data_IF_437727916787
#
_entry.id   IF_437727916787
#
_cell.length_a   1.000
_cell.length_b   1.000
_cell.length_c   1.000
_cell.angle_alpha   90.00
_cell.angle_beta   90.00
_cell.angle_gamma   90.00
#
_symmetry.space_group_name_H-M   'P 1'
#
loop_
_entity.id
_entity.type
_entity.pdbx_description
1 polymer ?
#
# COMPACT_ATOMS: atom_id res chain seq x y z
N UNK A 1 -3.01 -15.00 -9.55
CA UNK A 1 -2.02 -14.34 -9.15
C UNK A 1 -2.39 -13.83 -8.17
N UNK A 2 -1.68 -13.51 -7.37
CA UNK A 2 -2.07 -12.82 -6.02
C UNK A 2 -1.40 -11.34 -5.74
N UNK A 3 -2.74 -10.19 -6.06
CA UNK A 3 -2.33 -8.90 -6.24
C UNK A 3 -2.51 -7.89 -5.13
N UNK A 4 -2.07 -7.39 -4.37
CA UNK A 4 -2.24 -6.23 -3.40
C UNK A 4 -2.86 -6.82 -2.42
N UNK A 5 -2.78 -8.18 -1.93
CA UNK A 5 -3.84 -8.26 -0.85
C UNK A 5 -3.26 -8.05 0.38
N UNK A 6 -3.90 -6.51 0.90
CA UNK A 6 -3.85 -6.46 2.01
C UNK A 6 -5.07 -6.92 2.74
N UNK A 7 -4.67 -8.15 3.27
CA UNK A 7 -5.60 -8.63 3.69
C UNK A 7 -7.09 -9.16 4.07
N UNK A 8 -7.73 -10.05 4.31
CA UNK A 8 -8.66 -10.52 5.42
C UNK A 8 -8.02 -9.54 6.40
N UNK A 9 -8.13 -8.35 6.69
CA UNK A 9 -8.26 -8.25 8.12
C UNK A 9 -9.35 -9.10 9.24
N UNK A 10 -9.00 -10.04 9.06
CA UNK A 10 -10.45 -10.89 10.36
C UNK A 10 -10.24 -10.07 11.58
N UNK A 11 -11.73 -10.06 12.03
CA UNK A 11 -11.98 -9.58 13.53
C UNK A 11 -11.10 -9.54 14.55
N UNK A 12 -10.30 -10.34 14.69
CA UNK A 12 -9.13 -10.57 15.77
C UNK A 12 -8.02 -9.80 15.71
N UNK A 13 -7.69 -9.06 14.65
CA UNK A 13 -6.85 -7.96 14.69
C UNK A 13 -7.54 -6.86 15.13
N UNK A 14 -8.67 -6.59 14.50
CA UNK A 14 -9.53 -5.25 15.38
C UNK A 14 -9.29 -4.87 16.55
N UNK A 15 -9.09 -6.39 17.84
CA UNK A 15 -8.64 -5.95 18.78
C UNK A 15 -7.59 -5.16 19.26
N UNK A 16 -6.65 -5.54 18.39
CA UNK A 16 -5.19 -5.29 18.83
C UNK A 16 -4.41 -3.89 18.48
N UNK A 17 -5.33 -2.71 18.14
CA UNK A 17 -5.01 -1.54 17.71
C UNK A 17 -6.16 -0.66 17.88
N UNK A 18 -5.80 0.30 18.43
CA UNK A 18 -6.40 1.48 19.47
C UNK A 18 -6.09 2.63 18.64
N UNK A 19 -6.88 3.68 18.37
CA UNK A 19 -6.32 4.53 18.22
C UNK A 19 -6.45 5.99 19.60
N UNK A 20 -5.91 7.27 18.84
CA UNK A 20 -5.67 8.52 20.22
C UNK A 20 -7.15 8.42 20.90
N UNK A 21 -8.48 7.64 20.52
CA UNK A 21 -9.40 7.95 21.38
C UNK A 21 -9.61 6.62 22.61
N UNK A 22 -8.35 5.98 22.67
CA UNK A 22 -7.92 4.45 23.68
C UNK A 22 -7.94 3.35 22.62
N UNK A 23 -7.64 3.73 21.39
CA UNK A 23 -7.44 2.71 20.45
C UNK A 23 -6.06 2.51 19.74
N UNK A 24 -5.21 1.33 20.02
CA UNK A 24 -3.96 1.44 19.57
C UNK A 24 -3.69 1.68 17.86
N UNK A 25 -2.58 2.77 17.98
CA UNK A 25 -2.31 2.80 16.31
C UNK A 25 -1.04 2.32 16.39
N UNK A 26 -0.77 0.71 15.55
CA UNK A 26 -0.01 0.35 15.32
C UNK A 26 0.68 0.93 13.93
N UNK A 27 2.21 0.74 13.46
CA UNK A 27 2.60 1.28 12.53
C UNK A 27 2.09 0.00 10.74
N UNK A 28 1.83 0.87 10.04
CA UNK A 28 1.13 0.08 8.78
C UNK A 28 2.30 -0.91 8.58
N UNK A 29 3.64 -1.06 8.63
CA UNK A 29 4.29 -1.90 8.39
C UNK A 29 4.19 -3.28 9.63
N UNK A 30 3.55 -2.93 10.49
CA UNK A 30 3.65 -3.67 11.40
C UNK A 30 2.66 -4.65 11.08
N UNK A 31 1.28 -4.53 10.28
CA UNK A 31 0.13 -4.79 10.33
C UNK A 31 0.82 -5.74 8.51
N UNK A 32 1.51 -4.84 7.81
CA UNK A 32 2.31 -6.25 6.55
C UNK A 32 2.63 -6.85 7.05
N UNK A 33 4.29 -6.48 7.99
CA UNK A 33 5.05 -8.15 8.66
C UNK A 33 3.54 -9.27 9.44
N UNK A 34 2.75 -8.76 10.13
CA UNK A 34 1.80 -9.77 10.34
C UNK A 34 1.20 -10.22 9.32
N UNK A 35 0.50 -9.92 8.78
CA UNK A 35 -0.06 -10.54 7.08
C UNK A 35 0.89 -11.41 6.47
N UNK A 36 2.30 -10.75 6.14
CA UNK A 36 3.14 -11.67 5.40
C UNK A 36 3.68 -12.86 5.94
N UNK A 37 3.61 -12.99 7.70
CA UNK A 37 3.73 -14.16 8.05
C UNK A 37 2.92 -14.78 8.22
N UNK A 38 1.67 -15.04 8.20
CA UNK A 38 0.01 -15.38 7.79
C UNK A 38 0.11 -16.10 6.61
N UNK A 39 1.54 -15.86 5.06
CA UNK A 39 1.10 -16.20 4.23
C UNK A 39 0.72 -15.14 3.04
N UNK A 40 -0.17 -14.36 3.37
CA UNK A 40 -0.33 -13.21 2.82
C UNK A 40 0.82 -12.46 2.06
N UNK A 41 0.26 -12.78 0.40
CA UNK A 41 1.37 -12.45 -0.58
C UNK A 41 1.05 -10.58 -1.01
N UNK A 42 1.93 -9.88 -0.77
CA UNK A 42 1.96 -8.58 -0.64
C UNK A 42 2.59 -8.10 -2.02
N UNK A 43 1.97 -6.96 -2.95
CA UNK A 43 2.69 -5.98 -4.06
C UNK A 43 2.58 -4.47 -3.73
N UNK A 44 3.51 -3.84 -3.68
CA UNK A 44 3.91 -3.01 -3.01
C UNK A 44 4.35 -1.78 -4.17
N UNK A 45 3.58 -0.91 -5.01
CA UNK A 45 4.09 -0.16 -6.06
C UNK A 45 4.32 1.55 -5.43
N UNK A 46 5.78 2.00 -5.11
CA UNK A 46 6.11 3.51 -5.06
C UNK A 46 6.41 3.89 -5.92
N UNK A 47 6.27 5.45 -5.58
CA UNK A 47 6.86 6.38 -6.66
C UNK A 47 8.23 7.07 -6.57
N UNK A 48 8.74 6.80 -5.38
CA UNK A 48 10.60 7.01 -5.13
C UNK A 48 11.01 6.41 -4.05
N UNK A 49 12.01 5.72 -3.70
CA UNK A 49 12.63 5.43 -2.48
C UNK A 49 12.11 6.18 -1.71
N UNK A 50 11.38 5.69 0.06
CA UNK A 50 10.84 6.18 0.82
C UNK A 50 11.95 7.03 1.48
N UNK A 51 11.95 7.67 2.98
CA UNK A 51 12.87 8.46 2.97
C UNK A 51 13.59 8.12 4.35
N UNK A 52 14.48 8.43 5.20
CA UNK A 52 14.69 7.74 6.32
C UNK A 52 13.96 7.17 7.42
N UNK A 53 12.89 7.97 7.77
CA UNK A 53 12.01 7.50 8.50
C UNK A 53 11.51 6.12 7.90
N UNK A 54 10.68 6.32 7.08
CA UNK A 54 10.41 5.09 6.27
C UNK A 54 11.51 3.56 6.27
N UNK A 55 12.30 3.97 6.56
CA UNK A 55 13.24 3.02 6.18
C UNK A 55 13.85 2.26 7.53
N UNK A 56 13.92 3.50 8.53
CA UNK A 56 13.99 2.95 10.23
C UNK A 56 12.73 1.91 10.43
N UNK A 57 11.78 1.95 10.07
CA UNK A 57 10.21 1.61 10.65
C UNK A 57 10.47 0.12 9.49
N UNK A 58 10.98 0.21 8.24
CA UNK A 58 11.01 -0.61 7.45
C UNK A 58 12.33 -2.10 7.79
N UNK A 59 13.09 -1.59 8.91
CA UNK A 59 14.11 -2.26 9.20
C UNK A 59 13.93 -3.16 10.52
N UNK A 60 12.60 -2.34 10.82
CA UNK A 60 12.21 -3.30 11.87
C UNK A 60 11.65 -4.74 11.85
N UNK A 61 11.22 -4.97 10.41
CA UNK A 61 10.53 -5.82 10.13
C UNK A 61 11.06 -6.83 8.90
N UNK A 62 12.19 -7.44 8.88
CA UNK A 62 12.99 -8.28 8.30
C UNK A 62 12.38 -8.83 7.24
N UNK A 63 11.03 -9.51 7.67
CA UNK A 63 10.81 -10.73 6.79
C UNK A 63 9.84 -9.62 5.54
N UNK A 64 9.29 -8.72 5.96
CA UNK A 64 9.45 -7.83 4.22
C UNK A 64 9.96 -7.73 3.68
N UNK A 65 11.52 -7.73 3.41
CA UNK A 65 12.19 -7.39 2.63
C UNK A 65 12.53 -8.30 1.65
N UNK A 66 12.03 -9.72 2.11
CA UNK A 66 11.82 -10.86 1.36
C UNK A 66 10.69 -11.60 0.63
N UNK A 67 9.88 -11.33 1.30
CA UNK A 67 8.61 -11.47 1.13
C UNK A 67 7.58 -10.53 1.03
N UNK A 68 7.73 -9.49 0.61
CA UNK A 68 7.33 -8.38 -0.11
C UNK A 68 7.14 -7.93 -1.09
N UNK A 69 6.73 -8.38 -2.78
CA UNK A 69 7.38 -7.97 -3.41
C UNK A 69 7.18 -6.33 -3.95
N UNK A 70 7.81 -5.78 -4.36
CA UNK A 70 8.02 -4.15 -4.21
C UNK A 70 8.48 -3.72 -6.23
N UNK A 71 8.07 -3.07 -6.38
CA UNK A 71 8.15 -1.89 -7.56
C UNK A 71 8.24 -0.37 -7.34
N UNK A 72 9.34 0.13 -7.81
CA UNK A 72 9.23 1.61 -7.94
C UNK A 72 8.72 2.13 -9.42
N UNK A 73 7.69 2.59 -9.48
CA UNK A 73 7.41 3.72 -10.47
C UNK A 73 7.00 5.31 -10.69
N UNK A 74 8.40 5.54 -10.65
CA UNK A 74 8.24 7.29 -10.43
C UNK A 74 7.18 7.67 -11.19
N UNK A 75 6.00 7.42 -12.05
CA UNK A 75 4.58 7.55 -12.58
C UNK A 75 3.82 7.20 -11.52
N UNK A 76 4.30 6.84 -10.85
CA UNK A 76 2.88 5.89 -9.79
C UNK A 76 2.41 7.10 -8.89
N UNK A 77 1.44 7.35 -9.21
CA UNK A 77 0.45 8.75 -7.90
C UNK A 77 -0.93 7.96 -7.59
N UNK A 78 -1.49 7.18 -7.68
CA UNK A 78 -2.78 6.47 -7.50
C UNK A 78 -2.72 5.97 -5.65
N UNK A 79 -3.20 6.20 -5.19
CA UNK A 79 -3.52 5.77 -3.31
C UNK A 79 -4.81 4.58 -3.26
N UNK A 80 -3.99 3.08 -3.68
CA UNK A 80 -5.44 2.11 -3.68
C UNK A 80 -4.86 1.38 -2.91
N UNK A 81 -5.68 0.39 -2.00
CA UNK A 81 -5.39 -0.98 -1.42
C UNK A 81 -6.72 -1.70 -2.04
N UNK A 82 -6.00 -3.29 -2.67
CA UNK A 82 -6.91 -3.92 -3.32
C UNK A 82 -7.11 -5.53 -2.58
N UNK A 83 -7.61 -5.87 -2.04
CA UNK A 83 -7.60 -6.70 -1.10
C UNK A 83 -8.39 -8.15 -1.85
N UNK A 84 -7.69 -9.27 -2.36
CA UNK A 84 -8.22 -10.50 -2.84
C UNK A 84 -8.91 -10.36 -4.12
N UNK A 85 -8.68 -9.12 -4.78
CA UNK A 85 -9.70 -8.96 -5.84
C UNK A 85 -11.39 -8.24 -5.82
N UNK A 86 -11.27 -8.80 -4.42
CA UNK A 86 -12.86 -8.48 -3.69
C UNK A 86 -13.23 -7.69 -3.30
N UNK A 87 -12.37 -6.22 -2.84
CA UNK A 87 -12.40 -5.53 -1.53
C UNK A 87 -11.33 -4.02 -1.92
N UNK A 88 -12.11 -2.73 -2.44
CA UNK A 88 -10.71 -2.15 -2.56
C UNK A 88 -11.00 -0.60 -1.62
N UNK A 89 -10.01 0.11 -1.17
CA UNK A 89 -9.92 1.42 -1.16
C UNK A 89 -9.51 1.91 -1.76
N UNK A 90 -9.81 3.11 -2.22
CA UNK A 90 -9.04 3.99 -3.12
C UNK A 90 -9.62 5.65 -2.91
N UNK A 91 -8.26 6.55 -3.16
CA UNK A 91 -8.49 7.77 -2.69
C UNK A 91 -7.59 8.80 -2.74
N UNK A 92 -7.55 9.80 -2.06
CA UNK A 92 -6.64 10.87 -1.71
C UNK A 92 -5.28 10.41 -0.74
N UNK A 93 -5.61 9.96 0.81
CA UNK A 93 -4.96 9.41 1.76
C UNK A 93 -3.63 8.71 0.96
N UNK A 94 -2.28 9.54 1.31
CA UNK A 94 -1.05 8.33 1.16
C UNK A 94 -0.95 7.86 2.41
N UNK A 95 -0.10 6.82 2.41
CA UNK A 95 -0.07 5.74 3.44
C UNK A 95 0.93 6.18 4.47
N UNK A 96 0.74 7.78 4.69
CA UNK A 96 1.48 8.47 5.87
C UNK A 96 0.41 8.65 7.33
N UNK A 97 1.12 8.80 8.14
CA UNK A 97 0.54 9.14 9.24
C UNK A 97 -0.77 10.71 9.33
N UNK A 98 0.04 11.53 8.11
CA UNK A 98 -0.85 12.60 8.22
C UNK A 98 -1.91 12.20 7.28
N UNK A 99 -1.84 11.17 6.15
CA UNK A 99 -2.98 10.73 4.96
C UNK A 99 -3.64 9.60 6.21
N UNK A 100 -3.49 8.59 6.75
CA UNK A 100 -4.07 7.61 7.05
C UNK A 100 -4.69 8.20 8.86
N UNK A 101 -4.68 9.40 9.02
CA UNK A 101 -5.43 10.08 10.31
C UNK A 101 -4.61 9.73 12.06
N UNK A 102 -3.32 9.60 11.55
CA UNK A 102 -2.35 8.80 12.53
C UNK A 102 -1.82 9.99 13.61
N UNK A 103 -2.14 11.35 12.70
CA UNK A 103 -2.02 12.67 13.57
C UNK A 103 -2.93 13.69 14.26
N UNK A 104 -2.65 14.01 15.27
CA UNK A 104 -3.64 14.91 16.26
C UNK A 104 -4.38 15.60 14.94
N UNK A 105 -5.64 16.15 15.35
CA UNK A 105 -6.46 17.04 14.69
C UNK A 105 -6.34 18.23 13.76
N UNK A 106 -4.83 18.37 14.34
CA UNK A 106 -4.43 19.74 13.70
C UNK A 106 -3.11 20.02 12.70
N UNK A 107 -3.20 18.73 12.47
CA UNK A 107 -1.98 18.13 11.77
C UNK A 107 -2.49 17.09 10.99
N UNK A 108 -3.26 16.84 10.99
CA UNK A 108 -3.94 15.49 9.75
C UNK A 108 -4.43 16.41 8.19
N UNK A 109 -4.11 15.23 7.21
CA UNK A 109 -4.46 15.86 5.58
C UNK A 109 -6.13 15.88 6.31
N UNK A 110 -7.12 17.27 4.83
CA UNK A 110 -8.24 16.46 5.23
C UNK A 110 -7.74 15.34 3.81
N UNK A 111 -8.41 14.18 4.00
CA UNK A 111 -8.56 13.17 2.70
C UNK A 111 -9.93 12.77 3.03
N UNK A 112 -10.42 12.08 1.22
CA UNK A 112 -11.29 11.65 0.79
C UNK A 112 -10.88 10.31 0.09
N UNK A 113 -11.76 9.26 0.46
CA UNK A 113 -11.56 8.29 -0.37
C UNK A 113 -12.92 7.34 -0.32
N UNK A 114 -12.99 6.48 -0.84
CA UNK A 114 -14.01 5.14 -0.79
C UNK A 114 -13.68 3.59 -0.73
N UNK A 115 -14.30 3.28 0.17
CA UNK A 115 -13.85 1.33 0.25
C UNK A 115 -15.08 0.61 -0.55
N UNK A 116 -15.17 -0.24 -1.09
CA UNK A 116 -15.89 -0.51 -1.95
C UNK A 116 -15.99 -2.04 -2.68
N UNK A 117 -16.84 -2.85 -2.14
CA UNK A 117 -16.74 -4.20 -2.71
C UNK A 117 -17.55 -4.24 -4.24
N UNK A 118 -17.65 -3.16 -4.88
CA UNK A 118 -18.20 -3.26 -6.40
C UNK A 118 -17.39 -3.71 -7.20
N UNK A 119 -17.54 -4.75 -8.01
CA UNK A 119 -16.45 -4.98 -8.75
C UNK A 119 -16.65 -4.20 -10.26
N UNK A 120 -17.44 -3.37 -10.61
CA UNK A 120 -17.16 -2.23 -11.39
C UNK A 120 -16.27 -1.52 -11.25
N UNK A 121 -15.95 -1.21 -10.05
CA UNK A 121 -14.80 -0.19 -9.10
C UNK A 121 -13.87 -0.89 -9.26
N UNK A 122 -13.68 -2.08 -8.89
CA UNK A 122 -12.36 -2.82 -8.52
C UNK A 122 -11.64 -3.32 -9.91
N UNK A 123 -12.43 -3.77 -10.88
CA UNK A 123 -11.91 -4.61 -11.71
C UNK A 123 -11.09 -3.39 -12.57
N UNK A 124 -11.08 -2.11 -12.41
CA UNK A 124 -10.01 -0.85 -13.24
C UNK A 124 -9.09 -0.64 -12.66
N UNK A 125 -9.12 -0.71 -11.10
CA UNK A 125 -8.12 -0.57 -10.22
C UNK A 125 -6.85 -1.74 -10.45
N UNK A 126 -7.56 -2.94 -10.90
CA UNK A 126 -6.71 -3.72 -10.58
C UNK A 126 -5.99 -4.25 -12.03
N UNK A 127 -6.54 -3.50 -12.90
CA UNK A 127 -6.37 -3.62 -14.23
C UNK A 127 -5.41 -2.63 -14.60
N UNK A 128 -5.34 -1.41 -13.80
CA UNK A 128 -4.32 -0.12 -13.44
C UNK A 128 -3.09 -0.75 -13.00
N UNK A 129 -3.03 -1.20 -11.99
CA UNK A 129 -2.33 -2.18 -10.91
C UNK A 129 -1.45 -2.47 -11.92
N UNK A 130 -2.01 -3.76 -12.31
CA UNK A 130 -1.16 -5.23 -13.10
C UNK A 130 -0.38 -4.55 -14.66
N UNK A 131 -1.49 -3.43 -15.31
CA UNK A 131 -0.29 -2.79 -16.37
C UNK A 131 0.77 -1.98 -16.18
N UNK A 132 1.08 -1.75 -14.85
CA UNK A 132 1.85 -0.76 -14.40
C UNK A 132 2.84 -2.11 -13.71
N UNK A 133 2.38 -3.03 -13.36
CA UNK A 133 3.60 -4.03 -12.80
C UNK A 133 3.98 -5.38 -13.55
N UNK A 134 3.46 -5.66 -14.78
CA UNK A 134 3.74 -6.09 -16.23
C UNK A 134 4.81 -4.51 -17.06
N UNK A 135 4.61 -3.79 -16.67
CA UNK A 135 5.66 -2.71 -17.33
C UNK A 135 5.01 -2.65 -18.36
N UNK A 136 3.65 -2.52 -18.85
CA UNK A 136 3.16 -2.59 -20.07
C UNK A 136 3.42 -0.71 -21.15
N UNK A 137 3.83 -0.12 -19.78
CA UNK A 137 3.92 1.46 -20.02
C UNK A 137 5.89 2.01 -19.82
N UNK A 138 6.53 0.90 -19.84
CA UNK A 138 7.96 1.22 -19.60
C UNK A 138 8.77 1.24 -20.51
N UNK A 139 8.10 0.59 -21.95
CA UNK A 139 9.22 0.88 -23.64
C UNK A 139 9.39 1.92 -23.28
N UNK A 140 8.03 2.70 -23.45
CA UNK A 140 8.13 4.58 -24.00
C UNK A 140 8.23 5.13 -22.86
N UNK A 141 8.44 5.03 -21.75
CA UNK A 141 8.37 5.65 -20.10
C UNK A 141 9.25 6.99 -20.53
N UNK A 142 8.54 8.16 -20.43
CA UNK A 142 9.32 9.51 -20.42
C UNK A 142 9.74 9.67 -18.93
N UNK A 143 9.97 8.72 -17.98
CA UNK A 143 10.19 9.28 -17.13
C UNK A 143 11.25 7.78 -16.55
N UNK A 144 11.87 7.18 -17.76
CA UNK A 144 12.85 6.30 -17.51
C UNK A 144 13.99 6.66 -16.81
N UNK A 145 14.88 7.43 -17.30
CA UNK A 145 15.85 8.12 -16.43
C UNK A 145 15.79 8.33 -15.12
N UNK A 146 14.65 8.18 -13.83
CA UNK A 146 14.15 8.08 -12.76
C UNK A 146 13.80 6.79 -12.33
N UNK A 147 13.63 6.15 -13.33
CA UNK A 147 13.42 4.92 -12.88
C UNK A 147 14.99 4.02 -12.62
N UNK A 148 14.91 2.92 -11.34
CA UNK A 148 16.05 2.40 -11.11
C UNK A 148 15.87 0.84 -11.27
N UNK A 149 14.35 0.92 -11.64
CA UNK A 149 14.13 -1.01 -11.66
C UNK A 149 12.82 -0.64 -13.13
N UNK A 150 13.43 -0.34 -14.27
CA UNK A 150 12.68 -0.94 -15.67
C UNK A 150 12.13 -2.08 -15.61
N UNK A 151 11.19 -2.18 -15.73
CA UNK A 151 10.45 -3.51 -16.86
C UNK A 151 10.88 -4.00 -17.84
N UNK A 152 11.71 -4.55 -18.52
CA UNK A 152 11.77 -4.38 -19.62
C UNK A 152 11.49 -5.75 -20.77
#
# INVERSE_FOLDING_TARGET
MSRIAVARVRADIKDMYVDARGREMVPFLEVLDTLVKRGVEVRLIHAKDPGPNWRDDFDRYPILWTAMERMLCPRAHFKCIIVDGVKAYFGSANLTGAGMGAKSEKKRNFENGVLTDDPALIEPLIEQFDSVWCGDFCRECGRRKFCSDPVV
#
